data_IF_263476634972
#
_entry.id   IF_263476634972
#
_cell.length_a   1.000
_cell.length_b   1.000
_cell.length_c   1.000
_cell.angle_alpha   90.00
_cell.angle_beta   90.00
_cell.angle_gamma   90.00
#
_symmetry.space_group_name_H-M   'P 1'
#
loop_
_entity.id
_entity.type
_entity.pdbx_description
1 polymer ?
#
# COMPACT_ATOMS: atom_id res chain seq x y z
N UNK A 1 -1.65 -4.48 -11.10
CA UNK A 1 -1.90 -5.07 -10.65
C UNK A 1 -1.84 -6.88 -10.83
N UNK A 2 -1.28 -7.04 -12.18
CA UNK A 2 -1.91 -8.69 -12.76
C UNK A 2 -0.30 -9.02 -12.01
N UNK A 3 0.93 -8.33 -11.91
CA UNK A 3 2.64 -8.79 -11.31
C UNK A 3 2.12 -9.17 -10.11
N UNK A 4 1.38 -8.54 -9.34
CA UNK A 4 1.29 -8.91 -7.93
C UNK A 4 0.00 -10.12 -7.65
N UNK A 5 -1.04 -10.30 -8.75
CA UNK A 5 -1.68 -11.51 -8.59
C UNK A 5 -0.78 -12.98 -9.18
N UNK A 6 -0.18 -12.71 -10.19
CA UNK A 6 0.86 -13.60 -10.89
C UNK A 6 1.85 -14.48 -9.76
N UNK A 7 2.39 -13.80 -8.75
CA UNK A 7 3.17 -13.82 -7.87
C UNK A 7 2.77 -14.65 -7.18
N UNK A 8 1.38 -13.93 -6.47
CA UNK A 8 0.37 -15.12 -5.54
C UNK A 8 0.23 -16.31 -5.86
N UNK A 9 -0.51 -16.62 -7.22
CA UNK A 9 -0.52 -17.45 -8.00
C UNK A 9 0.49 -18.37 -7.76
N UNK A 10 1.58 -17.93 -8.28
CA UNK A 10 3.36 -18.74 -8.59
C UNK A 10 3.37 -19.52 -7.70
N UNK A 11 3.72 -18.62 -5.74
CA UNK A 11 4.02 -18.97 -5.12
C UNK A 11 3.49 -19.95 -4.19
N UNK A 12 2.06 -19.59 -4.03
CA UNK A 12 0.59 -20.10 -3.44
C UNK A 12 0.97 -21.80 -4.21
N UNK A 13 0.18 -21.77 -5.66
CA UNK A 13 0.69 -23.24 -5.75
C UNK A 13 1.89 -23.78 -6.19
N UNK A 14 3.21 -23.28 -5.51
CA UNK A 14 4.45 -23.68 -5.45
C UNK A 14 3.84 -24.50 -3.87
N UNK A 15 3.97 -23.92 -2.99
CA UNK A 15 3.84 -24.02 -1.67
C UNK A 15 2.63 -25.13 -1.52
N UNK A 16 1.76 -24.75 -2.39
CA UNK A 16 0.24 -26.05 -2.03
C UNK A 16 1.33 -27.71 -2.71
N UNK A 17 1.83 -27.55 -4.15
CA UNK A 17 1.92 -28.45 -4.55
C UNK A 17 3.32 -29.19 -3.21
N UNK A 18 3.70 -28.60 -2.50
CA UNK A 18 4.76 -29.08 -1.52
C UNK A 18 3.99 -29.36 -0.22
N UNK A 19 2.73 -29.12 0.00
CA UNK A 19 1.75 -29.59 1.18
C UNK A 19 1.97 -28.45 2.34
N UNK A 20 2.57 -27.22 2.08
CA UNK A 20 3.02 -26.37 2.68
C UNK A 20 1.58 -24.91 2.46
N UNK A 21 1.19 -24.08 4.03
CA UNK A 21 0.27 -23.53 3.85
C UNK A 21 0.51 -22.14 2.71
N UNK A 22 -0.42 -21.33 1.91
CA UNK A 22 -0.44 -20.29 1.02
C UNK A 22 0.52 -18.97 1.83
N UNK A 23 1.27 -18.33 1.33
CA UNK A 23 1.67 -17.20 1.66
C UNK A 23 1.02 -16.55 2.55
N UNK A 24 -0.09 -16.13 1.67
CA UNK A 24 -0.62 -15.43 2.58
C UNK A 24 -1.67 -15.26 3.79
N UNK A 25 -1.77 -16.85 3.71
CA UNK A 25 -1.86 -17.90 5.24
C UNK A 25 -1.19 -17.51 6.36
N UNK A 26 0.33 -17.47 6.29
CA UNK A 26 1.38 -17.89 6.50
C UNK A 26 2.14 -15.82 7.60
N UNK A 27 1.58 -15.05 6.84
CA UNK A 27 2.23 -13.68 7.05
C UNK A 27 1.42 -12.86 7.75
N UNK A 28 2.09 -11.94 8.74
CA UNK A 28 1.12 -11.29 9.57
C UNK A 28 0.89 -9.89 9.06
N UNK A 29 -0.57 -9.42 9.24
CA UNK A 29 -1.04 -8.38 8.42
C UNK A 29 -0.19 -7.35 7.91
N UNK A 30 0.70 -6.93 9.09
CA UNK A 30 1.04 -5.90 8.74
C UNK A 30 2.39 -5.82 7.54
N UNK A 31 2.74 -6.96 7.76
CA UNK A 31 4.10 -7.53 6.99
C UNK A 31 3.65 -7.95 5.81
N UNK A 32 2.03 -8.61 5.26
CA UNK A 32 1.35 -8.37 3.96
C UNK A 32 1.55 -7.26 3.63
N UNK A 33 0.80 -6.18 4.07
CA UNK A 33 0.28 -4.78 3.66
C UNK A 33 1.98 -4.23 3.21
N UNK A 34 3.12 -4.46 3.86
CA UNK A 34 4.10 -3.94 3.71
C UNK A 34 4.82 -4.32 2.29
N UNK A 35 4.66 -5.85 2.59
CA UNK A 35 5.04 -6.58 0.97
C UNK A 35 4.21 -5.90 -0.48
N UNK A 36 3.22 -5.87 -0.27
CA UNK A 36 1.68 -5.92 -1.15
C UNK A 36 2.31 -4.43 -1.78
N UNK A 37 2.69 -3.72 -0.51
CA UNK A 37 3.20 -1.83 -1.29
C UNK A 37 4.26 -2.14 -2.19
N UNK A 38 5.62 -2.63 -1.39
CA UNK A 38 6.65 -2.79 -2.37
C UNK A 38 6.44 -3.17 -3.48
N UNK A 39 5.77 -4.45 -3.90
CA UNK A 39 5.64 -5.04 -5.23
C UNK A 39 4.54 -4.04 -5.73
N UNK A 40 3.23 -3.44 -5.11
CA UNK A 40 3.03 -2.37 -6.10
C UNK A 40 3.86 -0.69 -6.43
N UNK A 41 4.75 -0.50 -5.62
CA UNK A 41 6.02 0.48 -5.91
C UNK A 41 6.49 0.13 -7.01
N UNK A 42 7.34 -1.13 -7.18
CA UNK A 42 8.28 -1.46 -7.93
C UNK A 42 7.13 -1.57 -9.69
N UNK A 43 5.84 -2.53 -9.28
CA UNK A 43 5.27 -2.53 -10.66
C UNK A 43 4.71 -1.03 -11.04
N UNK A 44 4.58 -0.10 -10.51
CA UNK A 44 4.13 1.45 -10.87
C UNK A 44 5.56 1.83 -11.51
N UNK A 45 6.65 1.74 -10.61
CA UNK A 45 7.91 2.71 -11.57
C UNK A 45 8.20 1.63 -12.59
N UNK A 46 7.62 0.35 -12.60
CA UNK A 46 8.26 -0.44 -14.09
C UNK A 46 7.12 0.20 -15.32
N UNK A 47 6.06 0.42 -15.26
CA UNK A 47 4.80 0.78 -15.95
C UNK A 47 5.02 2.38 -16.13
N UNK A 48 5.31 3.12 -15.19
CA UNK A 48 5.44 4.35 -15.47
C UNK A 48 6.59 5.22 -16.17
N UNK A 49 6.14 6.35 -16.69
CA UNK A 49 7.21 7.01 -17.68
C UNK A 49 7.80 8.17 -16.68
N UNK A 50 7.00 8.65 -15.81
CA UNK A 50 6.71 9.75 -15.00
C UNK A 50 7.63 9.45 -13.60
N UNK A 51 7.00 8.40 -13.16
CA UNK A 51 7.80 8.02 -11.82
C UNK A 51 8.62 7.02 -11.71
N UNK A 52 9.28 7.07 -10.72
CA UNK A 52 10.65 6.10 -10.44
C UNK A 52 10.74 5.64 -8.95
N UNK A 53 11.24 4.37 -8.52
CA UNK A 53 11.07 4.61 -7.23
C UNK A 53 12.08 5.38 -6.56
N UNK A 54 12.05 5.86 -5.61
CA UNK A 54 12.91 6.51 -4.34
C UNK A 54 14.24 5.49 -4.20
N UNK A 55 15.33 5.45 -4.15
CA UNK A 55 16.18 4.84 -4.10
C UNK A 55 16.94 5.12 -2.71
N UNK A 56 16.68 5.90 -2.49
CA UNK A 56 17.08 6.47 -0.82
C UNK A 56 16.65 5.10 0.41
N UNK A 57 17.60 4.41 0.96
CA UNK A 57 16.93 3.46 2.14
C UNK A 57 15.78 4.34 2.93
N UNK A 58 14.52 3.89 3.32
CA UNK A 58 13.66 4.37 3.76
C UNK A 58 13.29 6.08 3.36
N UNK A 59 13.91 6.00 2.24
CA UNK A 59 12.99 7.46 1.38
C UNK A 59 11.62 7.58 1.58
N UNK A 60 11.10 8.83 1.22
CA UNK A 60 9.93 9.10 1.50
C UNK A 60 9.39 10.31 0.11
N UNK A 61 8.82 10.24 -0.87
CA UNK A 61 7.79 9.35 -1.05
C UNK A 61 8.53 8.12 -1.39
N UNK A 62 7.66 6.95 -1.66
CA UNK A 62 7.86 5.63 -2.07
C UNK A 62 7.91 5.80 -3.74
N UNK A 63 7.42 6.51 -4.74
CA UNK A 63 7.53 6.97 -6.23
C UNK A 63 8.34 8.38 -6.00
N UNK A 64 8.86 8.47 -6.98
CA UNK A 64 9.57 10.29 -6.93
C UNK A 64 8.69 10.18 -8.36
N UNK A 65 8.72 11.80 -8.93
CA UNK A 65 8.87 12.05 -10.17
C UNK A 65 10.95 11.74 -11.04
N UNK A 66 10.36 11.17 -12.36
CA UNK A 66 12.09 10.78 -12.94
C UNK A 66 12.61 11.95 -12.95
N UNK A 67 13.75 12.11 -12.79
CA UNK A 67 14.75 13.16 -12.78
C UNK A 67 14.60 14.52 -12.03
N UNK A 68 14.00 14.36 -11.02
CA UNK A 68 13.23 15.26 -10.48
C UNK A 68 14.42 15.43 -9.15
N UNK A 69 15.03 14.23 -8.77
CA UNK A 69 15.96 14.23 -7.27
C UNK A 69 17.04 13.10 -8.30
N UNK A 70 17.96 13.79 -7.45
CA UNK A 70 19.83 12.93 -8.17
C UNK A 70 19.72 11.97 -7.54
N UNK A 71 20.02 11.29 -8.73
CA UNK A 71 19.91 9.68 -8.44
C UNK A 71 18.82 9.13 -7.92
N UNK A 72 17.60 9.83 -8.66
CA UNK A 72 16.07 9.02 -8.25
C UNK A 72 16.67 8.68 -6.32
N UNK A 73 16.46 9.48 -5.97
CA UNK A 73 16.83 9.58 -4.18
C UNK A 73 16.69 10.69 -3.46
N UNK A 74 15.58 10.48 -2.43
CA UNK A 74 16.14 11.40 -1.41
C UNK A 74 15.37 10.84 -0.20
N UNK A 75 15.66 11.65 0.86
CA UNK A 75 15.18 11.01 2.05
C UNK A 75 13.64 11.50 2.48
N UNK A 76 13.60 12.52 2.49
CA UNK A 76 11.60 13.44 2.09
C UNK A 76 12.04 14.20 1.39
N UNK A 77 11.39 13.69 0.30
CA UNK A 77 10.35 14.90 -1.09
C UNK A 77 9.35 15.14 -0.82
N UNK A 78 8.71 16.00 -2.02
CA UNK A 78 7.51 16.44 -1.77
C UNK A 78 6.54 15.94 -3.06
N UNK A 79 7.41 15.41 -4.20
CA UNK A 79 7.07 15.45 -5.82
C UNK A 79 7.00 13.93 -5.95
N UNK A 80 5.88 13.16 -5.81
CA UNK A 80 5.87 11.85 -6.24
C UNK A 80 4.55 11.65 -5.28
N UNK A 81 4.80 10.10 -4.89
CA UNK A 81 3.02 9.24 -4.57
C UNK A 81 3.72 8.02 -3.82
N UNK A 82 3.24 8.29 -2.33
CA UNK A 82 3.45 7.57 -1.34
C UNK A 82 2.24 6.11 -1.64
N UNK A 83 2.75 5.16 -1.47
CA UNK A 83 2.30 3.58 -1.83
C UNK A 83 1.95 3.27 -0.43
N UNK A 84 0.51 2.74 -0.27
CA UNK A 84 0.28 1.78 0.67
C UNK A 84 -1.32 0.92 0.69
N UNK A 85 -0.74 0.02 1.16
CA UNK A 85 -2.08 -1.40 0.96
C UNK A 85 -2.77 -1.44 2.19
N UNK A 86 -4.15 -1.80 2.34
CA UNK A 86 -4.59 -2.12 3.73
C UNK A 86 -5.41 -3.55 3.33
N UNK A 87 -5.76 -4.14 4.65
CA UNK A 87 -6.77 -4.89 4.28
C UNK A 87 -8.38 -4.69 4.78
N UNK A 88 -8.59 -2.78 5.13
CA UNK A 88 -9.55 -1.80 6.02
C UNK A 88 -10.12 -1.39 4.32
N UNK A 89 -11.56 -1.77 4.07
CA UNK A 89 -12.50 -1.30 3.34
C UNK A 89 -12.58 0.22 3.41
N UNK A 90 -12.65 0.64 2.22
CA UNK A 90 -12.49 2.18 2.68
C UNK A 90 -10.95 2.82 3.04
N UNK A 91 -9.93 2.00 2.77
CA UNK A 91 -8.55 2.57 2.64
C UNK A 91 -7.85 3.06 3.62
N UNK A 92 -8.32 3.01 4.97
CA UNK A 92 -7.79 3.75 6.13
C UNK A 92 -6.64 2.83 6.24
N UNK A 93 -5.79 3.80 6.48
CA UNK A 93 -4.48 3.32 6.84
C UNK A 93 -3.34 4.10 7.92
N UNK A 94 -2.23 3.41 8.41
CA UNK A 94 -1.35 4.44 8.98
C UNK A 94 -0.38 5.04 8.21
N UNK A 95 0.49 5.81 8.64
CA UNK A 95 1.38 6.84 8.03
C UNK A 95 2.79 7.26 8.83
N UNK A 96 3.90 7.39 8.23
CA UNK A 96 4.75 8.04 9.15
C UNK A 96 4.96 9.39 9.26
N UNK A 97 3.56 9.51 9.86
CA UNK A 97 3.45 10.86 10.30
C UNK A 97 2.78 11.78 9.27
N UNK A 98 1.72 12.53 10.26
CA UNK A 98 0.77 13.91 9.34
C UNK A 98 2.04 14.41 8.54
N UNK A 99 1.74 14.37 7.69
CA UNK A 99 2.44 15.40 6.35
C UNK A 99 1.45 15.69 4.93
N UNK A 100 1.87 16.67 4.25
CA UNK A 100 1.41 16.91 2.87
C UNK A 100 2.22 15.82 1.65
N UNK A 101 1.28 15.40 1.01
CA UNK A 101 1.81 14.35 0.30
C UNK A 101 0.85 13.60 -0.87
N UNK A 102 0.64 13.12 -1.79
CA UNK A 102 -0.22 12.40 -2.82
C UNK A 102 -0.16 10.63 -2.13
N UNK A 103 -0.98 10.57 -1.58
CA UNK A 103 -1.49 8.81 -0.94
C UNK A 103 -2.04 8.19 -2.48
N UNK A 104 -1.33 7.08 -2.64
CA UNK A 104 -2.32 5.96 -3.23
C UNK A 104 -2.32 4.65 -2.50
N UNK A 105 -3.99 4.39 -1.91
CA UNK A 105 -4.01 3.17 -1.06
C UNK A 105 -4.85 2.16 -2.08
N UNK A 106 -4.25 1.07 -2.14
CA UNK A 106 -4.80 -0.33 -2.24
C UNK A 106 -5.13 -0.68 -1.07
N UNK A 107 -6.83 -1.07 -1.25
CA UNK A 107 -7.45 -2.43 -0.43
C UNK A 107 -7.03 -3.53 -0.73
N UNK A 108 -7.06 -4.49 -0.47
CA UNK A 108 -7.08 -6.07 -0.87
C UNK A 108 -7.96 -6.54 0.17
N UNK A 109 -8.34 -8.04 -0.28
CA UNK A 109 -8.92 -8.85 0.45
C UNK A 109 -8.10 -10.58 0.56
N UNK A 110 -8.26 -10.71 1.62
CA UNK A 110 -7.32 -12.45 1.52
C UNK A 110 -8.61 -13.17 2.55
N UNK A 111 -9.06 -14.75 1.47
CA UNK A 111 -9.73 -15.24 2.71
C UNK A 111 -9.06 -16.42 2.88
N UNK A 112 -9.05 -16.26 4.59
CA UNK A 112 -8.69 -16.88 5.63
C UNK A 112 -9.35 -18.04 6.23
N UNK A 113 -10.88 -17.82 5.85
CA UNK A 113 -12.08 -18.45 6.12
C UNK A 113 -12.63 -20.01 5.67
N UNK A 114 -12.24 -19.47 4.30
CA UNK A 114 -12.82 -21.37 3.39
C UNK A 114 -12.47 -22.24 3.50
N UNK A 115 -12.94 -23.33 4.33
CA UNK A 115 -12.16 -24.59 3.87
C UNK A 115 -13.24 -25.63 3.44
N UNK A 116 -12.21 -26.53 2.68
CA UNK A 116 -11.00 -26.49 2.83
C UNK A 116 -9.92 -25.48 2.54
N UNK A 117 -8.92 -25.34 3.19
CA UNK A 117 -7.72 -24.20 2.82
C UNK A 117 -7.40 -24.32 0.99
N UNK A 118 -7.44 -25.53 0.72
CA UNK A 118 -7.37 -25.46 -0.94
C UNK A 118 -8.64 -24.86 -1.68
N UNK A 119 -9.72 -25.11 -1.35
CA UNK A 119 -10.78 -23.75 -1.61
C UNK A 119 -10.78 -22.80 -1.71
N UNK A 120 -9.77 -21.76 -0.74
CA UNK A 120 -9.76 -20.35 -0.40
C UNK A 120 -9.55 -19.45 -1.74
N UNK A 121 -10.00 -18.82 -1.76
CA UNK A 121 -10.48 -17.30 -3.04
C UNK A 121 -8.90 -17.12 -2.89
N UNK A 122 -8.44 -16.82 -4.29
CA UNK A 122 -6.92 -16.44 -4.11
C UNK A 122 -6.61 -14.49 -3.37
N UNK A 123 -6.35 -13.90 -3.08
CA UNK A 123 -5.84 -12.94 -2.84
C UNK A 123 -6.56 -11.92 -4.17
N UNK A 124 -6.99 -10.38 -3.58
CA UNK A 124 -7.66 -10.05 -5.01
C UNK A 124 -7.59 -8.38 -4.37
N UNK A 125 -6.99 -7.17 -5.05
CA UNK A 125 -7.68 -6.08 -4.65
C UNK A 125 -8.68 -5.67 -5.11
N UNK A 126 -9.64 -5.04 -3.95
CA UNK A 126 -10.70 -4.57 -3.96
C UNK A 126 -11.38 -2.72 -4.26
N UNK A 127 -10.25 -2.07 -3.87
CA UNK A 127 -10.37 -0.67 -3.94
C UNK A 127 -9.20 -0.23 -4.10
N UNK A 128 -8.67 0.94 -5.34
CA UNK A 128 -7.95 2.05 -5.33
C UNK A 128 -8.51 3.71 -5.16
N UNK A 129 -7.80 4.44 -4.24
CA UNK A 129 -7.58 5.44 -4.05
C UNK A 129 -6.17 6.28 -4.17
N UNK A 130 -6.37 7.35 -4.51
CA UNK A 130 -5.35 8.42 -5.11
C UNK A 130 -6.47 9.99 -4.85
N UNK A 131 -5.59 10.41 -3.74
CA UNK A 131 -5.63 11.92 -2.81
C UNK A 131 -4.18 12.54 -2.30
N UNK A 132 -4.31 13.91 -2.91
CA UNK A 132 -3.67 14.86 -1.89
C UNK A 132 -3.77 15.38 -0.61
N UNK A 133 -3.22 14.50 0.49
CA UNK A 133 -3.34 14.92 1.61
C UNK A 133 -2.81 15.89 2.03
N UNK A 134 -3.09 16.40 3.27
CA UNK A 134 -2.13 17.58 3.88
C UNK A 134 -2.46 17.28 5.02
N UNK A 135 -1.70 17.67 5.94
CA UNK A 135 -1.43 17.84 7.38
C UNK A 135 -2.74 17.81 8.48
N UNK A 136 -3.30 19.02 8.21
CA UNK A 136 -5.03 19.04 8.70
C UNK A 136 -5.72 17.44 8.83
N UNK A 137 -5.94 16.67 7.47
CA UNK A 137 -6.62 15.66 7.41
C UNK A 137 -6.42 14.44 8.08
N UNK A 138 -4.80 14.77 9.25
CA UNK A 138 -4.99 13.68 10.09
C UNK A 138 -5.11 13.85 11.48
N UNK A 139 -5.62 12.96 12.08
CA UNK A 139 -6.17 12.85 13.92
C UNK A 139 -4.71 13.36 14.56
N UNK A 140 -5.16 14.48 15.10
CA UNK A 140 -4.08 15.06 16.11
C UNK A 140 -4.59 14.25 17.38
N UNK A 141 -2.90 13.44 17.78
CA UNK A 141 -3.14 12.96 18.67
C UNK A 141 -1.87 13.64 19.56
N UNK A 142 -2.63 13.98 20.88
CA UNK A 142 -2.01 14.97 22.18
C UNK A 142 -0.56 13.83 22.81
N UNK A 143 -0.16 13.14 21.81
CA UNK A 143 1.19 12.24 22.53
C UNK A 143 2.42 12.84 22.37
N UNK A 144 3.21 12.56 23.62
CA UNK A 144 4.92 13.32 23.65
C UNK A 144 5.13 12.71 22.72
N UNK A 145 7.02 13.54 22.99
CA UNK A 145 8.11 13.34 22.13
C UNK A 145 8.70 12.04 21.82
N UNK A 146 8.35 10.82 22.09
CA UNK A 146 9.33 9.44 21.94
C UNK A 146 8.41 8.61 21.44
N UNK A 147 8.72 8.57 19.92
CA UNK A 147 8.51 7.04 18.99
C UNK A 147 8.39 7.77 17.62
N UNK A 148 8.51 6.94 16.94
CA UNK A 148 8.36 7.05 15.37
C UNK A 148 6.49 7.09 15.52
N UNK A 149 6.38 8.98 15.29
CA UNK A 149 5.26 9.40 15.25
C UNK A 149 3.81 9.17 14.24
N UNK A 150 3.41 7.82 14.08
CA UNK A 150 2.33 7.11 13.30
C UNK A 150 1.19 8.14 13.32
N UNK A 151 0.91 8.25 11.94
CA UNK A 151 -0.81 9.61 11.63
C UNK A 151 -1.32 8.55 10.91
N UNK A 152 -3.14 8.48 11.30
CA UNK A 152 -3.86 8.00 10.84
C UNK A 152 -4.57 9.09 10.04
N UNK A 153 -5.12 8.61 8.94
CA UNK A 153 -6.29 10.10 8.57
C UNK A 153 -7.43 10.23 9.46
N UNK A 154 -7.91 11.30 9.76
CA UNK A 154 -9.48 11.52 10.63
C UNK A 154 -10.47 11.31 9.45
N UNK A 155 -11.43 11.23 9.98
CA UNK A 155 -13.05 11.02 8.99
C UNK A 155 -12.68 11.85 7.50
N UNK A 156 -12.58 13.36 7.95
CA UNK A 156 -12.39 14.12 6.94
C UNK A 156 -11.25 13.85 5.64
N UNK A 157 -10.09 13.95 6.33
CA UNK A 157 -9.05 12.98 5.46
C UNK A 157 -9.71 11.75 4.63
N UNK A 158 -10.71 10.46 5.70
CA UNK A 158 -10.55 9.37 4.80
C UNK A 158 -11.49 9.56 3.91
N UNK A 159 -12.79 10.45 4.19
CA UNK A 159 -13.73 11.45 3.08
C UNK A 159 -12.66 11.52 1.81
N UNK A 160 -11.97 12.18 1.95
CA UNK A 160 -11.18 13.49 0.33
C UNK A 160 -10.57 11.91 0.11
N UNK A 161 -9.71 10.97 0.89
CA UNK A 161 -9.15 9.93 0.10
C UNK A 161 -10.20 9.38 -1.00
N UNK A 162 -11.16 8.87 -0.49
CA UNK A 162 -12.31 8.00 -0.51
C UNK A 162 -13.12 9.02 -2.15
N UNK A 163 -13.15 10.24 -2.15
CA UNK A 163 -13.44 10.90 -3.05
C UNK A 163 -12.53 10.81 -4.67
N UNK A 164 -10.92 10.37 -4.40
CA UNK A 164 -10.35 10.00 -5.53
C UNK A 164 -9.89 8.60 -5.78
N UNK A 165 -11.32 7.90 -6.20
CA UNK A 165 -11.46 6.46 -6.03
C UNK A 165 -10.90 6.20 -7.64
N UNK A 166 -9.86 5.58 -7.58
CA UNK A 166 -9.50 4.90 -9.22
C UNK A 166 -9.88 3.74 -9.44
N UNK A 167 -10.04 2.54 -8.58
CA UNK A 167 -10.51 1.06 -9.15
C UNK A 167 -11.65 0.92 -7.65
N UNK A 168 -12.74 0.67 -8.15
CA UNK A 168 -13.12 -0.27 -7.05
C UNK A 168 -14.25 -1.43 -7.74
N UNK A 169 -14.23 -2.43 -7.04
CA UNK A 169 -15.15 -3.84 -7.30
C UNK A 169 -16.50 -2.97 -7.38
N UNK A 170 -17.20 -3.16 -7.96
CA UNK A 170 -19.04 -3.44 -7.91
C UNK A 170 -19.51 -3.86 -7.26
N UNK A 171 -20.33 -3.68 -6.01
CA UNK A 171 -20.73 -4.72 -5.04
C UNK A 171 -21.92 -5.60 -6.04
#
# INVERSE_FOLDING_TARGET
MQDIYDFFYDVNTLLSAKGLHRLDDMMRPAAMSGLISDMITASLAKFSRSLVENKHFNGHPDLILRARYANDAVASGTEGVEIKSTRKAGGAVDTHGARAQWMCVFVYEVDSTTEPASERRPMRFTEVYLAQVVESDFRSNSRGALGTRTATLDKHGVQKLRAGWVYKVAQ
#
